data_IF_461650766598
#
_entry.id   IF_461650766598
#
_cell.length_a   1.000
_cell.length_b   1.000
_cell.length_c   1.000
_cell.angle_alpha   90.00
_cell.angle_beta   90.00
_cell.angle_gamma   90.00
#
_symmetry.space_group_name_H-M   'P 1'
#
loop_
_entity.id
_entity.type
_entity.pdbx_description
1 polymer ?
#
# COMPACT_ATOMS: atom_id res chain seq x y z
N UNK A 1 53.40 -46.26 49.07
CA UNK A 1 52.00 -46.21 48.87
C UNK A 1 51.58 -46.23 47.37
N UNK A 2 50.75 -47.47 47.46
CA UNK A 2 50.13 -47.96 46.07
C UNK A 2 49.03 -47.64 46.20
N UNK A 3 48.39 -46.30 45.27
CA UNK A 3 47.14 -45.98 45.07
C UNK A 3 46.86 -46.14 43.75
N UNK A 4 45.51 -47.43 44.02
CA UNK A 4 44.90 -48.29 42.57
C UNK A 4 44.25 -47.25 41.87
N UNK A 5 44.57 -46.60 41.21
CA UNK A 5 43.39 -45.58 40.19
C UNK A 5 42.51 -46.96 39.68
N UNK A 6 40.83 -46.69 40.42
CA UNK A 6 39.78 -47.69 39.90
C UNK A 6 39.53 -47.01 38.37
N UNK A 7 39.66 -47.53 37.49
CA UNK A 7 39.15 -47.01 36.12
C UNK A 7 37.86 -47.70 35.86
N UNK A 8 36.95 -46.59 36.06
CA UNK A 8 35.70 -46.95 36.07
C UNK A 8 35.23 -47.07 34.23
N UNK A 9 35.25 -48.34 34.09
CA UNK A 9 34.87 -48.65 32.76
C UNK A 9 33.29 -48.66 32.57
N UNK A 10 33.25 -47.41 31.97
CA UNK A 10 31.85 -46.95 31.75
C UNK A 10 31.43 -48.10 30.26
N UNK A 11 30.28 -48.58 30.65
CA UNK A 11 29.66 -49.79 30.39
C UNK A 11 29.03 -48.87 28.67
N UNK A 12 29.06 -48.98 27.41
CA UNK A 12 28.86 -49.05 26.32
C UNK A 12 27.69 -49.56 26.35
N UNK A 13 26.43 -48.86 26.82
CA UNK A 13 24.97 -49.78 26.08
C UNK A 13 24.92 -49.73 24.63
N UNK A 14 24.92 -50.64 23.51
CA UNK A 14 24.32 -50.66 22.14
C UNK A 14 22.84 -50.25 22.27
N UNK A 15 22.43 -48.85 21.24
CA UNK A 15 21.22 -49.07 20.75
C UNK A 15 20.88 -50.39 19.97
N UNK A 16 19.65 -50.48 20.74
CA UNK A 16 18.47 -51.50 19.74
C UNK A 16 18.06 -51.38 18.54
N UNK A 17 17.92 -52.16 17.63
CA UNK A 17 17.42 -51.73 16.44
C UNK A 17 16.33 -51.20 16.48
N UNK A 18 15.17 -51.75 17.35
CA UNK A 18 14.05 -51.05 17.01
C UNK A 18 13.82 -49.74 17.44
N UNK A 19 15.10 -49.16 18.81
CA UNK A 19 15.07 -47.98 19.20
C UNK A 19 15.58 -46.57 18.22
N UNK A 20 16.57 -47.36 17.06
CA UNK A 20 16.78 -46.89 16.07
C UNK A 20 15.64 -46.61 14.67
N UNK A 21 14.87 -47.63 14.72
CA UNK A 21 13.79 -47.54 13.73
C UNK A 21 13.10 -45.90 14.76
N UNK A 22 12.01 -45.98 15.38
CA UNK A 22 11.53 -45.35 16.80
C UNK A 22 12.04 -44.12 16.13
N UNK A 23 13.38 -44.24 16.63
CA UNK A 23 14.19 -42.58 16.57
C UNK A 23 14.25 -42.12 15.39
N UNK A 24 14.00 -42.71 14.04
CA UNK A 24 14.15 -42.32 12.70
C UNK A 24 12.68 -41.67 12.70
N UNK A 25 11.98 -42.15 13.05
CA UNK A 25 10.37 -42.05 12.35
C UNK A 25 9.79 -40.75 13.06
N UNK A 26 10.54 -40.99 14.40
CA UNK A 26 10.18 -39.36 14.95
C UNK A 26 10.93 -38.33 14.64
N UNK A 27 12.01 -38.73 14.35
CA UNK A 27 12.83 -36.96 13.67
C UNK A 27 12.25 -36.72 12.48
N UNK A 28 11.88 -38.08 11.24
CA UNK A 28 10.99 -37.86 10.27
C UNK A 28 10.16 -36.77 10.43
N UNK A 29 9.14 -37.35 11.08
CA UNK A 29 7.28 -36.62 11.58
C UNK A 29 8.13 -35.08 11.98
N UNK A 30 8.96 -34.82 13.11
CA UNK A 30 9.12 -33.48 13.39
C UNK A 30 10.07 -32.74 12.38
N UNK A 31 11.22 -33.00 11.71
CA UNK A 31 11.53 -32.83 10.34
C UNK A 31 10.43 -31.84 9.20
N UNK A 32 9.44 -32.86 9.16
CA UNK A 32 8.42 -33.00 8.04
C UNK A 32 7.47 -31.39 8.75
N UNK A 33 7.30 -31.73 9.93
CA UNK A 33 6.47 -30.69 10.52
C UNK A 33 6.95 -29.32 10.61
N UNK A 34 8.61 -29.37 11.16
CA UNK A 34 8.85 -28.46 10.77
C UNK A 34 8.89 -27.05 9.51
N UNK A 35 9.19 -28.02 8.51
CA UNK A 35 9.46 -28.00 7.06
C UNK A 35 8.02 -27.29 6.60
N UNK A 36 7.19 -27.74 6.90
CA UNK A 36 5.86 -27.45 6.83
C UNK A 36 5.65 -25.69 7.70
N UNK A 37 5.82 -25.64 8.70
CA UNK A 37 5.86 -24.16 9.30
C UNK A 37 6.68 -23.46 8.81
N UNK A 38 7.59 -23.56 8.43
CA UNK A 38 8.71 -22.75 7.39
C UNK A 38 7.75 -22.63 6.22
N UNK A 39 7.69 -23.20 5.22
CA UNK A 39 6.77 -22.81 4.29
C UNK A 39 5.48 -22.19 4.25
N UNK A 40 4.78 -22.42 5.07
CA UNK A 40 3.83 -21.13 5.39
C UNK A 40 4.19 -19.98 5.57
N UNK A 41 5.91 -19.77 6.90
CA UNK A 41 6.08 -18.36 7.05
C UNK A 41 6.35 -18.08 6.02
N UNK A 42 7.17 -18.83 5.25
CA UNK A 42 7.71 -18.05 4.03
C UNK A 42 6.80 -17.41 3.08
N UNK A 43 5.74 -18.16 3.13
CA UNK A 43 4.67 -17.04 1.97
C UNK A 43 3.86 -16.55 2.05
N UNK A 44 3.59 -16.83 4.15
CA UNK A 44 3.10 -15.30 4.37
C UNK A 44 3.71 -13.72 4.38
N UNK A 45 5.30 -14.10 4.06
CA UNK A 45 6.37 -13.01 4.59
C UNK A 45 6.29 -12.18 3.12
N UNK A 46 6.29 -12.41 1.98
CA UNK A 46 6.07 -12.06 0.26
C UNK A 46 4.69 -10.67 0.81
N UNK A 47 3.33 -11.42 1.24
CA UNK A 47 2.40 -10.75 1.07
C UNK A 47 2.44 -8.59 1.43
N UNK A 48 3.89 -8.97 3.36
CA UNK A 48 3.41 -7.65 3.91
C UNK A 48 4.49 -6.61 3.20
N UNK A 49 5.57 -7.28 2.31
CA UNK A 49 6.21 -6.19 1.27
C UNK A 49 5.62 -6.33 0.33
N UNK A 50 4.70 -6.62 -0.26
CA UNK A 50 4.07 -5.79 -1.36
C UNK A 50 3.00 -4.97 -0.77
N UNK A 51 2.30 -5.23 0.10
CA UNK A 51 1.18 -4.30 0.88
C UNK A 51 1.98 -2.81 1.24
N UNK A 52 3.18 -2.79 1.61
CA UNK A 52 4.13 -1.61 2.40
C UNK A 52 3.87 -1.06 1.07
N UNK A 53 4.84 -1.59 -0.34
CA UNK A 53 4.68 -0.59 -1.33
C UNK A 53 3.70 -0.25 -1.69
N UNK A 54 2.40 -0.73 -1.96
CA UNK A 54 1.22 -0.26 -2.06
C UNK A 54 0.85 0.59 -1.55
N UNK A 55 0.70 0.71 -0.32
CA UNK A 55 0.70 1.76 0.49
C UNK A 55 1.63 3.21 0.10
N UNK A 56 3.35 2.50 -0.19
CA UNK A 56 3.85 4.19 -0.20
C UNK A 56 3.56 4.95 -1.38
N UNK A 57 2.42 3.94 -2.81
CA UNK A 57 2.51 4.44 -3.69
C UNK A 57 0.83 4.83 -3.49
N UNK A 58 0.48 4.50 -2.36
CA UNK A 58 -0.70 5.43 -2.41
C UNK A 58 -1.15 7.14 -1.41
N UNK A 59 0.17 6.76 -0.70
CA UNK A 59 1.04 7.75 0.30
C UNK A 59 1.30 8.82 -1.10
N UNK A 60 2.11 8.35 -1.54
CA UNK A 60 2.89 9.53 -2.61
C UNK A 60 1.60 10.04 -3.68
N UNK A 61 0.96 9.15 -4.28
CA UNK A 61 -0.39 9.60 -4.45
C UNK A 61 -1.22 10.95 -4.77
N UNK A 62 -1.56 10.12 -2.84
CA UNK A 62 -2.66 11.01 -1.98
C UNK A 62 -1.73 12.35 -1.85
N UNK A 63 -0.99 12.11 -1.46
CA UNK A 63 0.17 13.93 -1.05
C UNK A 63 0.15 14.03 -2.22
N UNK A 64 0.48 14.17 -3.77
CA UNK A 64 0.54 14.85 -5.21
C UNK A 64 -0.94 15.71 -5.40
N UNK A 65 -1.89 14.71 -5.02
CA UNK A 65 -3.39 15.21 -4.91
C UNK A 65 -3.58 16.75 -4.05
N UNK A 66 -3.27 16.07 -3.29
CA UNK A 66 -4.03 17.47 -1.65
C UNK A 66 -2.63 18.61 -1.75
N UNK A 67 -1.59 18.48 -2.73
CA UNK A 67 -0.73 19.55 -3.08
C UNK A 67 -1.48 19.93 -4.45
N UNK A 68 -2.37 19.67 -4.85
CA UNK A 68 -3.07 20.55 -5.96
C UNK A 68 -4.00 21.56 -5.50
N UNK A 69 -4.70 22.51 -6.68
CA UNK A 69 -5.66 23.60 -6.31
C UNK A 69 -6.70 23.00 -5.90
N UNK A 70 -7.74 23.55 -5.43
CA UNK A 70 -8.99 23.23 -4.91
C UNK A 70 -9.26 24.41 -6.16
N UNK A 71 -9.84 23.65 -6.86
CA UNK A 71 -11.18 23.86 -7.52
C UNK A 71 -12.24 23.82 -8.95
N UNK A 72 -12.87 24.24 -9.16
CA UNK A 72 -13.82 23.13 -10.15
C UNK A 72 -13.27 23.30 -11.52
N UNK A 73 -12.72 24.20 -12.07
CA UNK A 73 -12.60 25.05 -12.84
C UNK A 73 -11.24 25.39 -13.58
N UNK A 74 -11.00 25.04 -14.67
CA UNK A 74 -9.72 25.81 -15.32
C UNK A 74 -8.82 27.38 -14.52
N UNK A 75 -7.92 27.09 -14.08
CA UNK A 75 -7.24 27.87 -13.18
C UNK A 75 -7.49 29.51 -13.70
N UNK A 76 -7.28 29.54 -15.31
CA UNK A 76 -7.65 30.89 -15.66
C UNK A 76 -9.29 31.45 -15.49
N UNK A 77 -9.91 30.42 -15.04
CA UNK A 77 -11.52 30.69 -15.25
C UNK A 77 -11.65 32.10 -14.43
N UNK A 78 -12.62 32.80 -14.51
CA UNK A 78 -12.92 33.88 -13.93
C UNK A 78 -13.94 33.57 -12.31
N UNK A 79 -14.46 32.30 -12.51
CA UNK A 79 -15.10 31.41 -11.78
C UNK A 79 -14.56 30.47 -10.38
N UNK A 80 -12.96 30.28 -10.81
CA UNK A 80 -12.32 29.16 -10.62
C UNK A 80 -12.16 29.43 -8.75
N UNK A 81 -12.47 30.67 -8.25
CA UNK A 81 -12.20 31.06 -7.22
C UNK A 81 -13.86 30.76 -6.25
N UNK A 82 -14.79 30.98 -6.91
CA UNK A 82 -15.93 30.69 -6.21
C UNK A 82 -16.54 29.59 -6.52
N UNK A 83 -16.42 29.00 -7.80
CA UNK A 83 -17.47 28.02 -8.05
C UNK A 83 -17.28 26.98 -7.34
N UNK A 84 -18.90 26.40 -7.22
CA UNK A 84 -19.09 25.44 -6.46
C UNK A 84 -19.24 24.02 -6.45
N UNK A 85 -19.48 23.81 -8.02
CA UNK A 85 -19.04 22.55 -8.93
C UNK A 85 -18.86 23.61 -10.67
N UNK A 86 -18.43 21.88 -11.03
CA UNK A 86 -17.93 22.29 -12.55
C UNK A 86 -19.00 22.69 -13.38
N UNK A 87 -20.16 22.84 -13.27
CA UNK A 87 -21.73 23.48 -13.58
C UNK A 87 -21.35 24.81 -13.63
N UNK A 88 -20.71 25.60 -12.81
CA UNK A 88 -20.49 26.65 -12.79
C UNK A 88 -19.67 27.80 -13.38
N UNK A 89 -18.61 26.39 -13.87
CA UNK A 89 -16.96 27.40 -14.75
C UNK A 89 -17.79 27.51 -16.33
N UNK A 90 -17.02 29.20 -16.35
CA UNK A 90 -17.38 29.57 -17.52
C UNK A 90 -16.87 29.33 -18.80
N UNK A 91 -15.61 28.71 -18.62
CA UNK A 91 -15.02 28.10 -19.86
C UNK A 91 -15.10 26.21 -19.76
N UNK A 92 -15.78 26.03 -18.93
CA UNK A 92 -15.60 24.37 -18.71
C UNK A 92 -14.45 23.55 -18.41
N UNK A 93 -14.31 22.63 -17.78
CA UNK A 93 -13.52 21.96 -17.04
C UNK A 93 -12.18 22.05 -18.46
N UNK A 94 -11.13 22.28 -18.20
CA UNK A 94 -9.75 22.04 -19.26
C UNK A 94 -9.52 20.82 -18.99
N UNK A 95 -9.35 19.77 -20.82
CA UNK A 95 -8.34 19.01 -20.13
C UNK A 95 -7.37 18.44 -19.62
N UNK A 96 -7.15 17.96 -18.51
CA UNK A 96 -6.31 17.39 -17.74
C UNK A 96 -5.10 17.72 -18.88
N UNK A 97 -4.07 18.46 -18.44
CA UNK A 97 -2.22 18.46 -19.10
C UNK A 97 -1.85 17.38 -18.51
N UNK A 98 -0.45 17.37 -18.53
CA UNK A 98 0.81 16.45 -17.76
C UNK A 98 0.98 16.30 -16.42
N UNK A 99 1.00 15.52 -15.60
CA UNK A 99 1.38 15.27 -14.29
C UNK A 99 2.47 15.89 -14.09
N UNK A 100 2.52 16.09 -12.89
CA UNK A 100 1.41 16.56 -11.73
C UNK A 100 0.30 17.80 -12.25
N UNK A 101 -0.94 16.83 -11.85
CA UNK A 101 -2.09 17.81 -12.45
C UNK A 101 -2.30 19.26 -11.61
N UNK A 102 -2.88 20.63 -11.72
CA UNK A 102 -2.74 22.21 -11.48
C UNK A 102 -4.33 21.96 -10.34
N UNK A 103 -5.12 21.04 -10.40
CA UNK A 103 -6.18 20.48 -10.07
C UNK A 103 -6.47 19.35 -9.32
N UNK A 104 -7.07 19.35 -7.82
CA UNK A 104 -7.37 18.03 -7.68
C UNK A 104 -8.26 17.44 -8.56
N UNK A 105 -9.23 18.02 -9.27
CA UNK A 105 -10.50 16.91 -9.81
C UNK A 105 -10.07 16.77 -11.17
N UNK A 106 -9.04 16.87 -11.64
CA UNK A 106 -8.15 16.17 -12.77
C UNK A 106 -7.41 14.83 -12.68
N UNK A 107 -7.34 15.14 -11.21
CA UNK A 107 -7.08 13.28 -10.77
C UNK A 107 -7.66 12.15 -11.43
N UNK A 108 -9.27 12.66 -11.09
CA UNK A 108 -10.11 11.43 -11.25
C UNK A 108 -10.34 11.02 -12.79
N UNK A 109 -9.56 10.59 -13.12
CA UNK A 109 -9.62 9.56 -14.74
C UNK A 109 -9.92 8.21 -14.54
N UNK A 110 -10.17 8.09 -16.12
CA UNK A 110 -11.04 6.62 -16.60
C UNK A 110 -10.58 6.10 -16.31
N UNK A 111 -8.83 5.52 -16.24
CA UNK A 111 -7.88 4.81 -16.37
C UNK A 111 -7.12 5.05 -15.69
N UNK A 112 -6.71 3.64 -14.77
CA UNK A 112 -5.74 3.03 -13.99
C UNK A 112 -4.59 4.26 -13.76
N UNK A 113 -3.88 4.73 -13.05
CA UNK A 113 -2.53 5.13 -12.95
C UNK A 113 -1.30 3.82 -13.07
N UNK A 114 -0.72 4.07 -14.26
CA UNK A 114 0.79 3.13 -14.08
C UNK A 114 1.91 3.22 -13.66
N UNK A 115 1.55 5.28 -13.71
CA UNK A 115 3.24 5.65 -12.88
C UNK A 115 3.34 6.34 -12.19
N UNK A 116 4.17 7.09 -11.31
CA UNK A 116 4.42 8.07 -10.57
C UNK A 116 4.67 9.38 -10.86
N UNK A 117 4.56 10.46 -10.20
CA UNK A 117 4.62 12.22 -10.91
C UNK A 117 5.00 12.76 -11.59
N UNK A 118 6.44 11.71 -11.61
CA UNK A 118 7.86 12.19 -12.20
C UNK A 118 7.28 10.78 -13.75
N UNK A 119 6.60 10.44 -13.93
CA UNK A 119 6.86 9.52 -14.93
C UNK A 119 6.90 8.49 -15.08
N UNK A 120 8.06 7.60 -13.80
CA UNK A 120 8.39 6.44 -13.12
C UNK A 120 6.93 5.45 -13.69
N UNK A 121 7.66 4.16 -14.38
CA UNK A 121 6.55 2.93 -14.03
C UNK A 121 6.53 2.58 -13.07
N UNK A 122 5.03 2.16 -11.93
CA UNK A 122 5.06 1.76 -11.05
C UNK A 122 5.40 0.10 -11.45
N UNK A 123 6.05 -0.69 -10.54
CA UNK A 123 6.20 -2.19 -10.43
C UNK A 123 5.20 -2.60 -10.77
N UNK A 124 5.80 -3.81 -11.55
CA UNK A 124 4.09 -5.11 -12.14
C UNK A 124 3.91 -5.42 -11.29
N UNK A 125 2.59 -5.39 -11.96
CA UNK A 125 1.53 -5.25 -11.23
C UNK A 125 0.13 -4.52 -10.15
N UNK A 126 1.22 -3.37 -10.15
CA UNK A 126 0.49 -2.31 -9.40
C UNK A 126 -0.05 -1.31 -10.06
N UNK A 127 -1.15 -0.97 -10.00
CA UNK A 127 -2.22 0.22 -10.56
C UNK A 127 -2.83 1.21 -9.65
N UNK A 128 -2.99 2.03 -9.48
CA UNK A 128 -3.90 2.88 -8.54
C UNK A 128 -5.12 3.74 -9.56
N UNK A 129 -6.13 4.00 -8.88
CA UNK A 129 -7.08 4.56 -9.09
C UNK A 129 -7.98 5.39 -8.08
N UNK A 130 -8.26 6.70 -8.77
CA UNK A 130 -8.55 8.04 -7.91
C UNK A 130 -9.75 8.41 -7.95
N UNK A 131 -11.15 8.74 -6.64
CA UNK A 131 -12.62 8.87 -6.72
C UNK A 131 -12.20 10.02 -6.18
N UNK A 132 -12.74 11.10 -6.98
CA UNK A 132 -12.80 12.34 -6.17
C UNK A 132 -14.44 12.58 -5.82
N UNK A 133 -14.94 13.14 -4.38
CA UNK A 133 -15.97 13.34 -4.20
C UNK A 133 -16.51 14.49 -3.49
N UNK A 134 -17.21 15.51 -3.72
CA UNK A 134 -17.75 16.98 -2.64
C UNK A 134 -18.51 16.01 -1.30
N UNK A 135 -17.62 16.06 -0.26
CA UNK A 135 -18.23 15.62 0.78
C UNK A 135 -17.94 16.54 2.04
N UNK A 136 -19.11 17.02 3.08
CA UNK A 136 -18.53 18.05 4.03
C UNK A 136 -18.05 16.90 5.08
N UNK A 137 -17.65 17.82 5.68
CA UNK A 137 -16.50 17.29 6.86
C UNK A 137 -16.18 18.38 7.90
N UNK A 138 -16.68 17.89 8.90
CA UNK A 138 -16.85 18.69 10.64
C UNK A 138 -17.09 20.01 10.45
N UNK A 139 -18.38 20.53 9.87
CA UNK A 139 -19.06 21.92 9.64
C UNK A 139 -18.28 22.61 8.60
N UNK A 140 -17.57 22.08 7.76
CA UNK A 140 -17.23 22.49 6.13
C UNK A 140 -18.28 21.59 4.91
N UNK A 141 -18.87 23.24 4.77
CA UNK A 141 -19.83 22.71 3.90
C UNK A 141 -19.56 21.52 2.25
N UNK A 142 -20.10 20.49 1.99
CA UNK A 142 -19.69 19.58 0.96
C UNK A 142 -19.16 20.44 -0.56
N UNK A 143 -19.62 21.34 -0.84
CA UNK A 143 -19.08 22.57 -1.83
C UNK A 143 -17.91 23.24 -1.65
N UNK A 144 -17.42 22.95 -0.27
CA UNK A 144 -15.99 23.34 -0.05
C UNK A 144 -15.14 22.42 0.71
N UNK A 145 -15.45 21.00 0.22
CA UNK A 145 -14.67 20.15 0.73
C UNK A 145 -14.60 19.32 -0.38
N UNK A 146 -13.52 18.83 -0.77
CA UNK A 146 -13.24 16.96 -1.50
C UNK A 146 -12.90 15.84 -0.36
N UNK A 147 -13.63 15.09 -0.93
CA UNK A 147 -13.00 13.79 -0.38
C UNK A 147 -12.60 13.26 -1.65
N UNK A 148 -11.34 12.29 -1.18
CA UNK A 148 -10.38 11.46 -2.10
C UNK A 148 -9.90 10.67 -1.81
N UNK A 149 -10.08 9.45 -2.57
CA UNK A 149 -10.00 8.33 -2.33
C UNK A 149 -8.70 7.71 -3.42
N UNK A 150 -7.95 7.02 -2.73
CA UNK A 150 -6.74 6.40 -3.95
C UNK A 150 -6.84 4.89 -3.33
N UNK A 151 -6.96 4.23 -4.27
CA UNK A 151 -6.90 2.72 -4.08
C UNK A 151 -5.76 2.18 -5.17
N UNK A 152 -4.77 1.34 -4.27
CA UNK A 152 -3.97 0.79 -5.14
C UNK A 152 -4.01 -1.04 -5.47
N UNK A 153 -3.91 -1.19 -6.48
CA UNK A 153 -4.43 -2.78 -6.69
C UNK A 153 -3.17 -3.09 -6.52
N UNK A 154 -2.91 -4.49 -6.21
CA UNK A 154 -1.54 -5.44 -6.68
C UNK A 154 -2.26 -6.76 -6.37
N UNK A 155 -1.30 -7.97 -7.02
CA UNK A 155 -2.02 -9.53 -7.07
C UNK A 155 -3.14 -9.36 -7.84
N UNK A 156 -3.47 -8.69 -8.76
CA UNK A 156 -4.69 -8.88 -9.07
C UNK A 156 -6.32 -8.33 -8.54
N UNK A 157 -5.84 -8.78 -7.26
CA UNK A 157 -6.80 -8.83 -5.95
C UNK A 157 -7.21 -8.09 -4.63
N UNK A 158 -5.83 -7.86 -4.29
CA UNK A 158 -5.47 -7.01 -3.18
C UNK A 158 -5.80 -5.47 -3.61
N UNK A 159 -6.10 -5.03 -2.65
CA UNK A 159 -5.73 -3.22 -2.73
C UNK A 159 -5.46 -2.70 -1.11
N UNK A 160 -4.77 -1.53 -1.36
CA UNK A 160 -4.69 -0.89 -0.24
C UNK A 160 -5.03 0.52 -0.88
N UNK A 161 -6.44 1.44 0.26
CA UNK A 161 -6.90 2.54 0.03
C UNK A 161 -6.79 3.29 0.91
N UNK A 162 -6.69 4.54 0.63
CA UNK A 162 -6.22 5.66 1.40
C UNK A 162 -7.51 6.84 1.03
N UNK A 163 -7.99 7.67 2.80
CA UNK A 163 -8.71 8.55 2.30
C UNK A 163 -7.96 10.03 2.91
N UNK A 164 -8.27 10.81 1.98
CA UNK A 164 -7.84 12.14 2.22
C UNK A 164 -9.22 13.28 2.27
N UNK A 165 -8.48 14.51 2.47
CA UNK A 165 -9.78 15.59 2.54
C UNK A 165 -8.48 16.79 2.05
N UNK A 166 -9.50 17.69 0.77
CA UNK A 166 -9.06 18.93 0.11
C UNK A 166 -10.17 19.86 0.77
N UNK A 167 -9.83 20.85 1.26
CA UNK A 167 -11.00 22.25 1.49
C UNK A 167 -10.72 23.04 0.75
N UNK A 168 -11.73 24.18 0.53
CA UNK A 168 -11.14 25.34 -0.04
C UNK A 168 -10.87 26.30 1.08
N UNK A 169 -9.46 25.95 1.33
CA UNK A 169 -8.41 26.62 2.13
C UNK A 169 -7.86 27.12 1.42
N UNK A 170 -7.23 28.36 1.28
CA UNK A 170 -6.30 29.20 0.32
C UNK A 170 -6.43 28.08 -1.04
N UNK A 171 -7.47 28.27 -2.17
CA UNK A 171 -7.80 27.84 -3.22
C UNK A 171 -6.28 27.64 -4.23
N UNK A 172 -5.66 28.78 -4.12
CA UNK A 172 -5.03 29.16 -5.31
C UNK A 172 -3.57 29.17 -4.50
N UNK A 173 -3.40 28.81 -3.33
CA UNK A 173 -1.95 28.56 -2.94
C UNK A 173 -1.32 27.38 -3.64
N UNK A 174 -0.08 27.47 -3.80
CA UNK A 174 0.62 26.30 -4.03
C UNK A 174 1.45 26.17 -3.08
N UNK A 175 2.07 25.73 -2.32
CA UNK A 175 2.86 25.35 -1.07
C UNK A 175 4.21 25.64 -1.49
#
# INVERSE_FOLDING_TARGET
MSTSELLYLRRQRGVTLIELVVFIIIVGVAVTAILGVMSLTTRNSADPQLRKQALALAEGMLEEIEGARFTFCAVDDPAAATAKSTADCTTGPAAPGTRPYMQVTDYQQANPYTTDAAGNPFPAGYNATVTIQQAALNGVAASESLWIQVAVAFQGKQQVVLDGYRTRYAPNSIP
#
